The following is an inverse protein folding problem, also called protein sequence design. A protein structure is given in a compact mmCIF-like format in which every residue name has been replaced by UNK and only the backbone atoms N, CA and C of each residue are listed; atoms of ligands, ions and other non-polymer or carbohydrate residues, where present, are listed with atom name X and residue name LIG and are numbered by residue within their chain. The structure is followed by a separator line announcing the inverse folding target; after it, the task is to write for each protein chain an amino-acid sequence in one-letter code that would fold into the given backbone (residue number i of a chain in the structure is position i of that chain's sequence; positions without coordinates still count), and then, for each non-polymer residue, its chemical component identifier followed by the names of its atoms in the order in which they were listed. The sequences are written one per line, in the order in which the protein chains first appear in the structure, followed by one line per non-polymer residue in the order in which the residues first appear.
data_IF_391972191705
#
_entry.id   IF_391972191705
#
_cell.length_a   1.000
_cell.length_b   1.000
_cell.length_c   1.000
_cell.angle_alpha   90.00
_cell.angle_beta   90.00
_cell.angle_gamma   90.00
#
_symmetry.space_group_name_H-M   'P 1'
#
loop_
_entity.id
_entity.type
_entity.pdbx_description
1 polymer ?
#
# COMPACT_ATOMS: atom_id res chain seq x y z
N UNK A 1 -35.74 16.55 -61.93
CA UNK A 1 -34.60 16.59 -61.03
C UNK A 1 -34.91 15.87 -59.54
N UNK A 2 -34.38 14.66 -59.50
CA UNK A 2 -34.73 14.18 -57.92
C UNK A 2 -32.79 13.71 -57.54
N UNK A 3 -33.54 14.58 -56.13
CA UNK A 3 -32.16 15.04 -55.27
C UNK A 3 -32.36 13.65 -54.33
N UNK A 4 -31.16 12.26 -54.16
CA UNK A 4 -30.60 12.07 -53.34
C UNK A 4 -30.04 12.34 -52.47
N UNK A 5 -30.56 12.16 -51.09
CA UNK A 5 -30.08 12.26 -49.24
C UNK A 5 -29.27 11.00 -49.94
N UNK A 6 -27.79 11.22 -49.41
CA UNK A 6 -26.94 10.06 -48.90
C UNK A 6 -27.36 10.18 -47.28
N UNK A 7 -27.64 9.05 -46.85
CA UNK A 7 -27.84 9.10 -45.56
C UNK A 7 -26.23 8.30 -45.13
N UNK A 8 -25.78 9.14 -44.01
CA UNK A 8 -24.79 9.33 -43.36
C UNK A 8 -24.35 7.92 -42.31
N UNK A 9 -23.58 7.27 -42.43
CA UNK A 9 -23.44 6.26 -41.72
C UNK A 9 -23.27 6.18 -40.33
N UNK A 10 -24.30 5.98 -39.79
CA UNK A 10 -24.28 6.00 -38.13
C UNK A 10 -22.86 5.54 -37.35
N UNK A 11 -22.44 5.72 -36.41
CA UNK A 11 -20.87 5.22 -36.44
C UNK A 11 -21.71 4.14 -35.21
N UNK A 12 -20.70 2.89 -35.18
CA UNK A 12 -21.18 1.77 -34.15
C UNK A 12 -21.06 2.09 -32.93
N UNK A 13 -21.75 1.61 -32.00
CA UNK A 13 -22.00 2.17 -30.98
C UNK A 13 -20.61 1.15 -29.95
N UNK A 14 -20.03 1.76 -29.16
CA UNK A 14 -18.84 1.01 -28.78
C UNK A 14 -19.30 -0.07 -27.85
N UNK A 15 -19.10 -1.14 -27.58
CA UNK A 15 -19.20 -2.63 -26.97
C UNK A 15 -19.62 -1.98 -25.92
N UNK A 16 -20.59 -2.41 -24.84
CA UNK A 16 -21.73 -1.88 -23.64
C UNK A 16 -20.39 -2.39 -22.72
N UNK A 17 -19.44 -3.01 -22.69
CA UNK A 17 -18.35 -3.23 -21.60
C UNK A 17 -17.06 -2.43 -21.71
N UNK A 18 -16.61 -1.49 -22.80
CA UNK A 18 -15.84 -0.61 -22.54
C UNK A 18 -16.37 0.89 -21.86
N UNK A 19 -17.94 0.44 -22.05
CA UNK A 19 -18.50 2.11 -21.68
C UNK A 19 -18.12 1.53 -19.83
N UNK A 20 -18.86 0.11 -19.76
CA UNK A 20 -18.68 -0.13 -18.26
C UNK A 20 -17.31 0.07 -17.76
N UNK A 21 -16.40 -0.22 -18.52
CA UNK A 21 -14.92 -0.15 -17.57
C UNK A 21 -14.44 0.79 -17.78
N UNK A 22 -15.14 1.86 -18.12
CA UNK A 22 -14.45 3.06 -18.40
C UNK A 22 -15.39 4.20 -17.36
N UNK A 23 -16.10 3.67 -17.11
CA UNK A 23 -17.12 4.15 -16.05
C UNK A 23 -16.36 3.79 -14.23
N UNK A 24 -16.23 2.62 -14.40
CA UNK A 24 -15.10 2.03 -13.43
C UNK A 24 -13.88 3.10 -12.90
N UNK A 25 -13.03 3.09 -14.21
CA UNK A 25 -12.32 3.57 -13.74
C UNK A 25 -12.48 5.20 -13.68
N UNK A 26 -13.25 5.83 -14.58
CA UNK A 26 -13.70 7.21 -13.54
C UNK A 26 -14.23 7.17 -11.96
N UNK A 27 -14.79 5.86 -11.61
CA UNK A 27 -15.41 6.07 -10.62
C UNK A 27 -14.74 5.82 -9.37
N UNK A 28 -13.64 4.87 -9.68
CA UNK A 28 -12.51 4.70 -8.86
C UNK A 28 -11.52 6.23 -8.47
N UNK A 29 -11.49 6.42 -9.74
CA UNK A 29 -10.77 7.88 -9.54
C UNK A 29 -10.90 8.83 -8.96
N UNK A 30 -12.60 9.49 -9.23
CA UNK A 30 -13.10 10.47 -8.35
C UNK A 30 -13.33 10.30 -6.56
N UNK A 31 -13.47 8.60 -6.66
CA UNK A 31 -13.84 8.04 -5.39
C UNK A 31 -11.57 8.37 -4.44
N UNK A 32 -11.30 8.26 -5.34
CA UNK A 32 -9.84 8.45 -4.98
C UNK A 32 -9.71 9.98 -4.08
N UNK A 33 -9.66 10.41 -5.29
CA UNK A 33 -9.49 12.16 -5.44
C UNK A 33 -10.17 12.29 -4.16
N UNK A 34 -11.35 12.36 -4.13
CA UNK A 34 -12.26 12.85 -3.31
C UNK A 34 -12.16 12.52 -1.68
N UNK A 35 -11.46 11.09 -1.78
CA UNK A 35 -11.27 10.82 -0.36
C UNK A 35 -9.96 10.97 0.35
N UNK A 36 -9.21 12.22 -0.80
CA UNK A 36 -8.09 12.60 -0.44
C UNK A 36 -7.97 14.00 -0.18
N UNK A 37 -9.36 14.49 -0.35
CA UNK A 37 -9.63 15.92 -0.68
C UNK A 37 -9.55 16.32 0.96
N UNK A 38 -10.28 15.81 2.14
CA UNK A 38 -10.41 16.52 3.55
C UNK A 38 -8.86 16.13 4.04
N UNK A 39 -8.20 15.17 3.57
CA UNK A 39 -7.08 14.97 4.92
C UNK A 39 -5.84 16.08 4.48
N UNK A 40 -5.57 16.26 3.03
CA UNK A 40 -4.97 17.55 2.08
C UNK A 40 -5.11 18.43 2.39
N UNK A 41 -6.55 19.15 2.39
CA UNK A 41 -6.93 20.38 3.47
C UNK A 41 -6.36 20.50 4.74
N UNK A 42 -6.70 19.49 5.31
CA UNK A 42 -6.08 19.62 6.80
C UNK A 42 -5.01 19.76 7.38
N UNK A 43 -3.98 18.93 5.88
CA UNK A 43 -2.48 19.66 6.16
C UNK A 43 -2.33 20.74 5.77
N UNK A 44 -3.03 21.07 4.48
CA UNK A 44 -2.66 22.37 3.77
C UNK A 44 -2.64 23.60 4.89
N UNK A 45 -4.10 23.55 5.94
CA UNK A 45 -4.47 24.41 6.72
C UNK A 45 -2.97 23.91 8.50
N UNK A 46 -2.57 22.69 8.57
CA UNK A 46 -1.64 22.98 9.35
C UNK A 46 -0.24 23.63 9.30
N UNK A 47 0.38 23.25 7.83
CA UNK A 47 1.20 23.89 7.24
C UNK A 47 1.12 25.41 6.99
N UNK A 48 -0.27 26.32 7.07
CA UNK A 48 -0.44 27.19 6.84
C UNK A 48 -0.71 27.96 8.78
N UNK A 49 -0.45 27.00 9.24
CA UNK A 49 -0.40 27.39 10.75
C UNK A 49 -1.65 27.40 11.54
N UNK A 50 -2.52 26.46 10.86
CA UNK A 50 -3.74 26.11 11.44
C UNK A 50 -3.88 25.08 12.61
N UNK A 51 -4.36 25.35 13.57
CA UNK A 51 -4.65 24.27 14.44
C UNK A 51 -6.18 23.45 14.69
N UNK A 52 -6.67 23.40 13.47
CA UNK A 52 -7.62 22.82 13.46
C UNK A 52 -7.70 21.21 13.79
N UNK A 53 -8.89 20.36 14.57
CA UNK A 53 -8.24 19.02 14.97
C UNK A 53 -7.80 18.76 15.86
N UNK A 54 -6.78 20.03 16.52
CA UNK A 54 -5.91 19.27 17.54
C UNK A 54 -6.42 19.99 19.01
N UNK A 55 -6.76 19.12 19.78
CA UNK A 55 -6.93 19.53 21.25
C UNK A 55 -6.18 20.46 22.06
N UNK A 56 -5.02 20.04 21.78
CA UNK A 56 -4.11 21.26 22.23
C UNK A 56 -3.08 21.95 21.15
N UNK A 57 -3.60 23.13 20.52
CA UNK A 57 -3.21 24.30 19.81
C UNK A 57 -1.59 24.14 20.30
N UNK A 58 -0.98 23.94 21.14
CA UNK A 58 0.65 24.05 21.59
C UNK A 58 0.96 22.19 21.08
N UNK A 59 0.48 21.68 20.93
CA UNK A 59 1.25 20.25 20.04
C UNK A 59 1.07 20.31 18.69
N UNK A 60 0.91 21.52 18.19
CA UNK A 60 0.67 21.50 16.78
C UNK A 60 2.27 22.31 16.29
N UNK A 61 2.45 22.78 17.40
CA UNK A 61 4.10 23.38 17.20
C UNK A 61 5.08 22.62 16.79
N UNK A 62 6.23 22.94 15.62
CA UNK A 62 7.23 21.60 15.74
C UNK A 62 7.86 21.76 14.46
N UNK A 63 8.98 22.01 13.86
CA UNK A 63 9.13 21.99 12.62
C UNK A 63 9.83 20.41 12.40
N UNK A 64 9.73 19.93 13.30
CA UNK A 64 9.63 18.20 12.58
C UNK A 64 8.06 17.52 12.79
N UNK A 65 7.02 18.23 12.93
CA UNK A 65 5.70 18.12 12.48
C UNK A 65 5.59 18.37 11.45
N UNK A 66 6.00 19.97 11.15
CA UNK A 66 5.71 20.91 9.96
C UNK A 66 6.30 19.37 8.72
N UNK A 67 7.43 18.91 8.84
CA UNK A 67 8.13 18.35 7.61
C UNK A 67 7.32 16.77 7.67
N UNK A 68 6.70 16.33 8.53
CA UNK A 68 6.17 15.01 8.63
C UNK A 68 4.35 15.16 8.07
N UNK A 69 4.21 16.11 8.16
CA UNK A 69 3.04 17.11 7.18
C UNK A 69 3.16 17.42 6.11
N UNK A 70 4.36 17.96 6.00
CA UNK A 70 4.80 18.14 4.70
C UNK A 70 4.48 16.84 3.62
N UNK A 71 5.46 15.81 4.13
CA UNK A 71 5.74 14.73 3.34
C UNK A 71 4.24 13.62 3.17
N UNK A 72 3.58 13.76 4.14
CA UNK A 72 1.98 12.97 4.25
C UNK A 72 1.51 14.20 3.09
N UNK A 73 1.30 15.29 3.03
CA UNK A 73 0.82 15.62 1.58
C UNK A 73 1.36 15.53 0.61
N UNK A 74 3.27 15.88 0.45
CA UNK A 74 2.81 15.16 -0.97
C UNK A 74 3.02 13.76 -1.02
N UNK A 75 2.73 13.08 -0.39
CA UNK A 75 2.16 11.26 -0.75
C UNK A 75 1.14 11.24 -0.61
N UNK A 76 -0.07 11.80 -0.21
CA UNK A 76 -1.57 11.86 -0.40
C UNK A 76 -1.89 12.77 -2.15
N UNK A 77 -1.43 13.24 -1.97
CA UNK A 77 -0.85 14.63 -3.53
C UNK A 77 -0.52 13.43 -4.48
N UNK A 78 0.58 12.52 -4.43
CA UNK A 78 1.15 11.83 -5.59
C UNK A 78 -0.33 10.48 -5.79
N UNK A 79 -0.52 10.31 -4.60
CA UNK A 79 -2.24 9.43 -4.69
C UNK A 79 -2.97 10.21 -5.61
N UNK A 80 -3.12 11.02 -5.94
CA UNK A 80 -4.02 11.69 -6.92
C UNK A 80 -3.58 11.78 -7.86
N UNK A 81 -2.63 11.79 -8.24
CA UNK A 81 -1.92 12.15 -9.79
C UNK A 81 -1.36 10.67 -9.88
N UNK A 82 -1.61 9.62 -9.60
CA UNK A 82 -1.33 8.04 -9.86
C UNK A 82 -2.81 7.51 -10.25
N UNK A 83 -3.94 7.64 -9.27
CA UNK A 83 -5.11 7.53 -9.80
C UNK A 83 -5.59 8.59 -11.55
N UNK A 84 -5.20 9.72 -11.17
CA UNK A 84 -5.34 10.19 -12.80
C UNK A 84 -4.75 9.87 -13.67
N UNK A 85 -3.25 8.76 -13.85
CA UNK A 85 -2.61 8.04 -14.49
C UNK A 85 -3.00 6.88 -14.64
N UNK A 86 -3.93 6.35 -14.00
CA UNK A 86 -4.59 5.16 -14.20
C UNK A 86 -5.92 5.42 -15.07
N UNK A 87 -6.28 6.38 -14.97
CA UNK A 87 -7.73 6.72 -15.51
C UNK A 87 -7.47 7.62 -17.13
N UNK A 88 -6.52 8.45 -17.04
CA UNK A 88 -5.98 9.15 -18.48
C UNK A 88 -5.71 8.25 -19.16
N UNK A 89 -5.74 8.36 -21.04
CA UNK A 89 -4.78 7.90 -21.73
C UNK A 89 -3.41 8.31 -21.72
N UNK A 90 -3.05 9.51 -21.30
CA UNK A 90 -1.83 9.81 -21.17
C UNK A 90 -0.88 8.96 -20.50
N UNK A 91 -1.67 8.49 -18.96
CA UNK A 91 -0.96 7.39 -17.84
C UNK A 91 -0.54 6.09 -19.01
N UNK A 92 -1.18 5.50 -20.07
CA UNK A 92 -0.82 4.73 -20.53
C UNK A 92 1.01 4.95 -21.26
N UNK A 93 0.90 6.06 -21.83
CA UNK A 93 2.75 6.46 -22.40
C UNK A 93 3.56 6.68 -21.21
N UNK A 94 3.40 6.53 -19.91
CA UNK A 94 4.20 6.84 -18.74
C UNK A 94 5.19 5.32 -18.72
N UNK A 95 6.51 5.52 -18.52
CA UNK A 95 7.16 4.32 -18.60
C UNK A 95 6.56 2.87 -17.11
N UNK A 96 6.82 2.16 -17.04
CA UNK A 96 6.26 0.98 -16.38
C UNK A 96 6.68 1.47 -14.87
N UNK A 97 7.53 1.55 -14.73
CA UNK A 97 8.70 1.63 -13.20
C UNK A 97 8.14 2.79 -12.39
N UNK A 98 7.90 4.00 -13.14
CA UNK A 98 7.36 5.23 -12.94
C UNK A 98 5.52 5.18 -12.37
N UNK A 99 5.37 4.52 -12.85
CA UNK A 99 3.60 4.10 -12.05
C UNK A 99 3.63 3.02 -11.12
N UNK A 100 4.41 1.76 -11.52
CA UNK A 100 4.68 0.69 -10.23
C UNK A 100 5.11 1.45 -9.39
N UNK A 101 6.17 1.94 -8.71
CA UNK A 101 6.80 1.73 -7.84
C UNK A 101 6.31 2.80 -6.42
N UNK A 102 5.85 3.94 -7.50
CA UNK A 102 4.84 4.80 -6.73
C UNK A 102 3.12 3.85 -5.88
N UNK A 103 2.71 3.03 -6.93
CA UNK A 103 1.63 2.55 -6.87
C UNK A 103 2.16 1.31 -5.30
N UNK A 104 3.08 0.93 -5.43
CA UNK A 104 3.86 -0.74 -4.71
C UNK A 104 4.07 0.34 -3.10
N UNK A 105 4.45 1.32 -2.92
CA UNK A 105 4.16 2.15 -1.94
C UNK A 105 3.54 2.71 -1.18
N UNK A 106 2.27 3.30 -2.39
CA UNK A 106 0.74 3.57 -2.16
C UNK A 106 0.22 2.63 -1.21
N UNK A 107 0.10 1.16 -1.68
CA UNK A 107 -1.02 0.00 -2.17
C UNK A 107 -0.13 -0.45 -0.73
N UNK A 108 1.10 -0.53 -0.37
CA UNK A 108 1.68 -0.99 1.17
C UNK A 108 1.76 -0.44 1.54
N UNK A 109 1.39 1.19 1.91
CA UNK A 109 0.68 2.09 3.08
C UNK A 109 -0.70 1.27 3.87
N UNK A 110 -1.14 2.22 2.62
CA UNK A 110 -2.76 1.68 2.68
C UNK A 110 -3.34 0.27 2.85
N UNK A 111 -2.99 -0.41 2.20
CA UNK A 111 -3.18 -2.03 2.58
C UNK A 111 -3.28 -2.38 3.99
N UNK A 112 -2.34 -2.47 4.67
CA UNK A 112 -2.62 -2.46 6.05
C UNK A 112 -3.36 -1.69 6.55
N UNK A 113 -3.42 -0.52 6.79
CA UNK A 113 -4.71 0.22 7.39
C UNK A 113 -5.93 0.18 7.25
N UNK A 114 -6.14 -0.28 5.88
CA UNK A 114 -7.60 -0.61 5.16
C UNK A 114 -8.09 -2.22 5.53
N UNK A 115 -7.40 -2.95 5.89
CA UNK A 115 -7.90 -4.31 6.60
C UNK A 115 -7.33 -3.99 8.00
N UNK A 116 -6.97 -2.93 8.80
CA UNK A 116 -6.90 -2.77 10.52
C UNK A 116 -8.31 -1.71 10.77
N UNK A 117 -8.21 -0.86 9.95
CA UNK A 117 -9.34 0.34 10.21
C UNK A 117 -10.54 0.02 10.44
N UNK A 118 -11.22 -0.51 9.85
CA UNK A 118 -12.52 -0.90 10.18
C UNK A 118 -12.95 -2.14 11.32
N UNK A 119 -11.74 -3.38 11.24
CA UNK A 119 -11.86 -4.13 12.60
C UNK A 119 -11.69 -3.82 14.12
N UNK A 120 -10.48 -2.36 13.58
CA UNK A 120 -10.55 -1.39 14.86
C UNK A 120 -11.21 -0.87 15.40
N UNK A 121 -12.03 0.01 14.30
CA UNK A 121 -13.71 0.78 15.21
C UNK A 121 -14.81 -0.22 15.23
N UNK A 122 -14.71 -1.22 14.99
CA UNK A 122 -15.61 -2.23 15.81
C UNK A 122 -15.24 -2.28 16.89
N UNK A 123 -14.05 -2.94 17.57
CA UNK A 123 -13.25 -3.27 18.73
C UNK A 123 -14.13 -2.25 19.38
N UNK A 124 -12.91 -1.01 19.14
CA UNK A 124 -13.53 0.31 19.79
C UNK A 124 -14.92 0.79 20.37
N UNK A 125 -15.49 0.25 19.52
CA UNK A 125 -17.19 0.47 19.95
C UNK A 125 -17.57 -0.45 21.37
N UNK A 126 -17.26 -1.09 20.96
CA UNK A 126 -17.04 -2.71 21.88
C UNK A 126 -16.80 -2.59 23.21
N UNK A 127 -15.19 -2.08 23.67
CA UNK A 127 -14.72 -2.08 23.94
C UNK A 127 -14.21 -0.57 25.35
N UNK A 128 -14.83 0.46 24.45
CA UNK A 128 -14.84 1.91 24.66
C UNK A 128 -13.51 2.47 23.71
N UNK A 129 -13.47 3.52 23.77
CA UNK A 129 -12.07 4.59 23.45
C UNK A 129 -11.27 4.04 23.34
N UNK A 130 -9.95 3.22 23.13
CA UNK A 130 -8.62 2.53 23.66
C UNK A 130 -7.72 3.77 22.70
N UNK A 131 -8.18 4.31 21.54
CA UNK A 131 -7.49 4.78 20.77
C UNK A 131 -6.72 4.10 19.58
N UNK A 132 -6.26 4.68 18.27
CA UNK A 132 -5.87 3.50 17.59
C UNK A 132 -3.95 3.72 17.83
N UNK A 133 -3.84 2.88 18.90
CA UNK A 133 -1.91 2.51 18.92
C UNK A 133 -1.40 3.74 19.54
N UNK A 134 -1.71 3.67 20.73
CA UNK A 134 -0.54 4.73 21.49
C UNK A 134 -0.14 6.13 21.05
N UNK A 135 -0.18 6.54 19.96
CA UNK A 135 -0.20 8.05 19.69
C UNK A 135 -0.74 8.25 18.61
N UNK A 136 -2.03 9.12 19.40
CA UNK A 136 -1.66 11.00 18.88
C UNK A 136 -2.69 11.31 19.67
N UNK A 137 -2.32 11.58 21.23
CA UNK A 137 -2.99 11.68 22.39
C UNK A 137 -3.59 13.03 22.01
N UNK A 138 -3.49 14.23 21.14
CA UNK A 138 -3.35 15.68 20.64
C UNK A 138 -4.57 15.57 19.53
N UNK A 139 -5.27 14.91 18.88
CA UNK A 139 -6.26 15.07 18.29
C UNK A 139 -7.55 14.82 18.25
N UNK A 140 -7.98 15.19 17.69
CA UNK A 140 -9.85 15.52 17.81
C UNK A 140 -10.30 13.42 16.95
N UNK A 141 -11.16 12.65 17.80
CA UNK A 141 -11.88 11.65 17.29
C UNK A 141 -12.07 11.78 16.11
N UNK A 142 -12.70 12.89 15.67
CA UNK A 142 -13.39 12.56 14.14
C UNK A 142 -11.73 12.75 12.96
N UNK A 143 -10.85 13.31 13.47
CA UNK A 143 -9.97 13.56 12.63
C UNK A 143 -9.61 12.21 12.49
N UNK A 144 -8.94 11.22 12.94
CA UNK A 144 -9.09 9.82 13.14
C UNK A 144 -9.81 8.91 12.01
N UNK A 145 -11.65 9.44 12.43
CA UNK A 145 -12.36 8.73 11.84
C UNK A 145 -12.57 9.06 10.30
N UNK A 146 -12.37 10.58 9.61
CA UNK A 146 -12.09 11.13 8.63
C UNK A 146 -10.61 10.62 7.90
N UNK A 147 -9.22 10.34 8.65
CA UNK A 147 -8.48 10.01 8.12
C UNK A 147 -7.81 8.50 7.83
N UNK A 148 -8.34 8.17 8.40
CA UNK A 148 -8.46 6.26 8.21
C UNK A 148 -10.44 5.84 7.74
N UNK A 149 -10.82 6.80 7.80
CA UNK A 149 -11.83 6.46 6.38
C UNK A 149 -11.43 6.58 5.66
N UNK A 150 -10.84 7.67 4.88
CA UNK A 150 -9.69 8.50 3.96
C UNK A 150 -9.20 7.62 3.28
N UNK A 151 -8.49 7.14 4.18
CA UNK A 151 -7.19 6.32 3.60
C UNK A 151 -8.14 4.81 3.70
N UNK A 152 -8.91 3.91 3.49
CA UNK A 152 -9.89 3.12 3.83
C UNK A 152 -10.17 3.27 2.23
N UNK A 153 -10.99 4.45 1.44
CA UNK A 153 -11.47 4.55 0.54
C UNK A 153 -10.19 4.62 -0.31
N UNK A 154 -9.31 5.15 -0.60
CA UNK A 154 -8.18 5.76 -1.06
C UNK A 154 -7.70 4.04 -1.65
N UNK A 155 -7.59 3.22 -0.22
CA UNK A 155 -7.14 2.00 -1.22
C UNK A 155 -7.76 1.35 -1.48
N UNK A 156 -8.97 1.28 -1.69
CA UNK A 156 -9.76 0.50 -2.60
C UNK A 156 -9.76 0.82 -3.72
N UNK A 157 -10.21 2.65 -4.02
CA UNK A 157 -10.07 3.53 -5.45
C UNK A 157 -8.79 2.93 -5.92
N UNK A 158 -7.84 3.27 -5.58
CA UNK A 158 -6.68 2.99 -6.20
C UNK A 158 -6.53 1.14 -6.12
N UNK A 159 -6.74 0.32 -5.65
CA UNK A 159 -6.70 -1.04 -5.82
C UNK A 159 -7.16 -1.23 -7.04
N UNK A 160 -8.96 -0.54 -7.17
CA UNK A 160 -9.41 -0.69 -8.33
C UNK A 160 -8.76 -0.25 -9.82
N UNK A 161 -8.92 1.15 -9.68
CA UNK A 161 -8.07 1.82 -10.44
C UNK A 161 -6.93 1.03 -11.38
N UNK A 162 -5.73 0.91 -10.00
CA UNK A 162 -4.31 -0.01 -10.71
C UNK A 162 -4.89 -1.33 -11.59
N UNK A 163 -5.91 -2.48 -10.60
CA UNK A 163 -6.20 -3.28 -11.68
C UNK A 163 -6.91 -3.75 -12.40
N UNK A 164 -8.04 -2.30 -12.74
CA UNK A 164 -8.77 -1.95 -14.60
C UNK A 164 -7.06 -1.59 -15.32
N UNK A 165 -6.74 -0.79 -15.23
CA UNK A 165 -4.72 -0.17 -15.29
C UNK A 165 -4.11 -1.11 -15.90
N UNK A 166 -4.26 -2.43 -15.16
CA UNK A 166 -3.33 -3.19 -15.43
C UNK A 166 -3.38 -4.54 -16.54
N UNK A 167 -4.46 -4.80 -15.87
CA UNK A 167 -5.75 -5.50 -17.09
C UNK A 167 -5.81 -5.01 -18.48
N UNK A 168 -5.80 -3.79 -18.52
CA UNK A 168 -5.86 -3.33 -20.15
C UNK A 168 -4.13 -2.68 -20.53
N UNK A 169 -2.83 -3.10 -19.48
CA UNK A 169 -2.04 -2.75 -19.60
C UNK A 169 -1.12 -4.20 -19.87
N UNK A 170 -1.49 -5.34 -19.39
CA UNK A 170 -0.36 -6.21 -18.91
C UNK A 170 -1.52 -7.50 -18.82
N UNK A 171 -2.78 -7.43 -19.60
CA UNK A 171 -3.45 -8.52 -19.70
C UNK A 171 -3.28 -10.08 -19.99
N UNK A 172 -1.74 -10.30 -20.45
CA UNK A 172 -1.70 -10.93 -20.40
C UNK A 172 -1.05 -12.38 -18.81
N UNK A 173 -0.76 -11.22 -18.15
CA UNK A 173 -0.70 -11.87 -16.64
C UNK A 173 -1.40 -12.26 -16.13
N UNK A 174 -2.91 -11.56 -16.29
CA UNK A 174 -3.98 -12.26 -15.99
C UNK A 174 -4.84 -13.55 -16.28
N UNK A 175 -3.73 -14.03 -17.49
CA UNK A 175 -4.47 -15.20 -18.38
C UNK A 175 -3.54 -16.63 -18.26
N UNK A 176 -2.24 -15.71 -17.83
CA UNK A 176 -1.04 -16.66 -17.55
C UNK A 176 -1.28 -17.47 -15.89
N UNK A 177 -0.91 -19.07 -16.17
CA UNK A 177 -0.92 -19.94 -15.38
C UNK A 177 0.46 -19.81 -14.46
N UNK A 178 0.40 -20.39 -12.97
CA UNK A 178 1.62 -19.73 -12.37
C UNK A 178 3.01 -21.07 -12.86
N UNK A 179 2.48 -21.98 -13.32
CA UNK A 179 3.21 -23.27 -13.83
C UNK A 179 3.94 -22.79 -15.32
N UNK A 180 3.16 -21.92 -16.12
CA UNK A 180 3.55 -21.67 -17.34
C UNK A 180 4.94 -20.71 -17.30
N UNK A 181 4.90 -19.95 -16.42
CA UNK A 181 5.83 -19.03 -16.44
C UNK A 181 7.22 -18.93 -16.67
N UNK A 182 7.92 -18.32 -17.78
CA UNK A 182 9.46 -19.09 -18.24
C UNK A 182 10.20 -18.98 -17.53
N UNK A 183 11.42 -20.14 -17.60
CA UNK A 183 12.76 -19.98 -16.90
C UNK A 183 13.72 -19.05 -17.52
N UNK A 184 13.26 -18.59 -16.47
CA UNK A 184 15.19 -17.30 -17.04
C UNK A 184 15.91 -17.74 -16.54
N UNK A 185 17.20 -16.99 -17.17
CA UNK A 185 19.01 -17.54 -16.41
C UNK A 185 19.15 -17.15 -15.07
N UNK A 186 18.41 -15.94 -14.92
CA UNK A 186 18.50 -15.42 -13.58
C UNK A 186 17.64 -16.45 -12.26
N UNK A 187 17.11 -17.54 -12.76
CA UNK A 187 16.27 -18.30 -11.93
C UNK A 187 17.37 -18.57 -10.66
N UNK A 188 18.85 -18.88 -10.28
CA UNK A 188 19.36 -19.43 -8.72
C UNK A 188 19.54 -18.30 -8.28
N UNK A 189 19.93 -17.05 -8.86
CA UNK A 189 19.99 -15.57 -8.17
C UNK A 189 18.41 -15.48 -7.41
N UNK A 190 17.32 -15.54 -7.95
CA UNK A 190 15.97 -15.32 -7.69
C UNK A 190 15.28 -16.37 -6.58
N UNK A 191 16.07 -17.30 -6.95
CA UNK A 191 15.73 -18.17 -5.36
C UNK A 191 16.78 -17.98 -4.16
N UNK A 192 17.82 -17.23 -4.33
CA UNK A 192 18.85 -17.17 -3.53
C UNK A 192 18.22 -16.13 -2.37
N UNK A 193 17.91 -15.46 -3.17
CA UNK A 193 16.99 -13.54 -2.75
C UNK A 193 15.34 -13.87 -2.15
N UNK A 194 14.98 -14.97 -2.94
CA UNK A 194 13.56 -15.30 -2.03
C UNK A 194 13.90 -16.10 -0.91
N UNK A 195 14.49 -16.84 -0.34
CA UNK A 195 15.08 -17.74 0.43
C UNK A 195 15.69 -16.92 1.48
N UNK A 196 16.46 -15.86 1.23
CA UNK A 196 16.76 -14.60 2.32
C UNK A 196 15.89 -13.97 2.73
N UNK A 197 15.52 -13.12 1.78
CA UNK A 197 13.95 -12.29 2.01
C UNK A 197 13.06 -13.16 3.00
N UNK A 198 12.58 -14.51 2.65
CA UNK A 198 11.38 -15.60 3.43
C UNK A 198 12.25 -15.55 5.26
N UNK A 199 13.64 -15.55 4.92
CA UNK A 199 14.32 -15.49 6.58
C UNK A 199 14.34 -14.56 7.54
N UNK A 200 14.63 -12.92 7.01
CA UNK A 200 14.15 -11.91 6.96
C UNK A 200 12.73 -11.71 7.96
N UNK A 201 11.65 -12.20 6.37
CA UNK A 201 10.10 -12.08 6.91
C UNK A 201 9.87 -13.05 7.64
N UNK A 202 10.22 -13.91 8.37
CA UNK A 202 10.18 -14.82 9.13
C UNK A 202 11.07 -14.56 11.19
N UNK A 203 11.66 -13.37 10.32
CA UNK A 203 12.34 -12.89 12.00
C UNK A 203 11.03 -11.85 11.94
N UNK A 204 11.06 -10.94 11.30
CA UNK A 204 10.11 -9.63 10.82
C UNK A 204 8.15 -9.96 11.94
N UNK A 205 7.83 -10.88 11.31
CA UNK A 205 6.85 -11.49 11.25
C UNK A 205 6.87 -12.24 12.62
N UNK A 206 7.52 -13.06 12.99
CA UNK A 206 8.00 -13.95 14.23
C UNK A 206 7.76 -12.45 15.91
N UNK A 207 8.25 -11.35 15.18
CA UNK A 207 8.05 -10.14 16.72
C UNK A 207 6.33 -9.94 16.34
N UNK A 208 5.76 -9.53 15.23
CA UNK A 208 5.17 -8.94 15.21
C UNK A 208 3.54 -10.05 15.50
N UNK A 209 4.19 -11.43 15.52
CA UNK A 209 2.97 -12.24 15.88
C UNK A 209 3.10 -12.33 17.58
N UNK A 210 4.26 -12.31 18.18
CA UNK A 210 4.64 -12.19 19.33
C UNK A 210 3.95 -10.99 20.52
N UNK A 211 3.76 -9.88 20.05
CA UNK A 211 3.49 -8.31 19.98
C UNK A 211 1.78 -8.86 19.92
N UNK A 212 1.27 -9.42 18.71
CA UNK A 212 0.14 -9.65 18.27
C UNK A 212 -0.81 -10.32 19.13
N UNK A 213 -0.05 -11.74 19.76
CA UNK A 213 -0.29 -12.51 21.16
C UNK A 213 -0.29 -11.99 22.11
N UNK A 214 0.50 -10.61 22.72
CA UNK A 214 0.51 -9.94 23.86
C UNK A 214 2.05 -9.87 24.29
N UNK A 215 2.95 -10.51 23.93
CA UNK A 215 4.08 -9.92 24.03
C UNK A 215 4.97 -8.64 24.33
N UNK A 216 5.48 -8.46 25.52
CA UNK A 216 5.84 -6.89 25.46
C UNK A 216 7.21 -6.37 25.45
N UNK A 217 8.19 -7.60 25.00
CA UNK A 217 9.87 -7.55 24.94
C UNK A 217 10.20 -6.33 23.59
N UNK A 218 10.89 -5.45 24.29
CA UNK A 218 10.85 -4.49 22.97
C UNK A 218 9.59 -3.57 22.61
N UNK A 219 8.59 -3.31 23.79
CA UNK A 219 7.97 -2.21 23.73
C UNK A 219 8.46 -1.17 24.64
N UNK A 220 8.21 0.19 24.78
CA UNK A 220 8.60 0.89 25.80
C UNK A 220 7.42 0.45 26.95
N UNK A 221 7.31 0.75 28.39
CA UNK A 221 7.38 0.35 29.47
C UNK A 221 5.45 0.92 29.81
N UNK A 222 6.09 2.56 29.27
CA UNK A 222 4.86 3.17 29.79
C UNK A 222 3.68 2.57 28.07
N UNK A 223 3.93 2.45 26.91
CA UNK A 223 2.97 1.64 25.68
C UNK A 223 2.73 0.26 26.20
N UNK A 224 3.36 -0.18 26.87
CA UNK A 224 3.34 -1.80 27.15
C UNK A 224 2.05 -1.62 28.51
N UNK A 225 1.84 -0.62 29.22
CA UNK A 225 1.08 -0.55 30.39
C UNK A 225 0.03 -0.65 29.41
N UNK A 226 -0.60 0.00 28.08
CA UNK A 226 -1.60 0.62 28.14
C UNK A 226 -1.92 -0.48 26.63
N UNK A 227 -1.74 -1.61 26.87
CA UNK A 227 -2.55 -2.85 25.96
C UNK A 227 -3.80 -2.34 25.34
N UNK A 228 -3.81 -2.58 23.74
CA UNK A 228 -5.65 -2.23 23.51
C UNK A 228 -5.69 -3.59 22.39
N UNK A 229 -6.57 -4.66 22.55
CA UNK A 229 -6.73 -5.20 21.57
C UNK A 229 -6.55 -5.02 20.20
N UNK A 230 -6.71 -3.85 19.74
CA UNK A 230 -6.70 -2.69 18.24
C UNK A 230 -5.15 -2.68 18.32
N UNK A 231 -4.22 -2.78 19.07
CA UNK A 231 -2.78 -3.09 18.57
C UNK A 231 -2.51 -4.46 18.51
N UNK A 232 -2.90 -5.42 19.61
CA UNK A 232 -2.46 -6.71 19.00
C UNK A 232 -3.38 -6.88 17.62
N UNK A 233 -4.21 -6.50 16.72
CA UNK A 233 -5.09 -6.81 15.66
C UNK A 233 -3.97 -6.57 14.84
N UNK A 234 -3.60 -4.84 15.09
CA UNK A 234 -2.71 -4.29 13.68
C UNK A 234 -1.44 -5.12 13.44
N UNK A 235 -1.04 -5.22 14.72
CA UNK A 235 0.53 -6.64 14.32
C UNK A 235 0.45 -7.39 13.84
N UNK A 236 -1.32 -8.49 14.14
CA UNK A 236 -1.39 -9.08 13.54
C UNK A 236 -1.81 -9.05 11.92
N UNK A 237 -2.45 -7.98 11.63
CA UNK A 237 -2.45 -7.56 10.42
C UNK A 237 -0.77 -7.58 9.35
N UNK A 238 -0.17 -7.02 9.92
CA UNK A 238 1.53 -7.02 9.22
C UNK A 238 1.93 -8.25 9.26
N UNK A 239 2.11 -8.96 10.30
CA UNK A 239 2.57 -10.30 10.35
C UNK A 239 2.21 -11.48 9.19
N UNK A 240 0.47 -11.40 8.91
CA UNK A 240 -0.06 -12.06 7.71
C UNK A 240 0.21 -11.56 6.47
N UNK A 241 0.51 -9.86 6.37
CA UNK A 241 1.07 -9.50 5.24
C UNK A 241 1.93 -9.84 4.65
N UNK A 242 3.62 -9.77 5.45
CA UNK A 242 4.45 -9.90 5.60
C UNK A 242 4.45 -11.36 5.37
N UNK A 243 3.94 -12.89 5.86
CA UNK A 243 3.96 -13.81 5.58
C UNK A 243 2.86 -14.23 4.27
N UNK A 244 2.24 -13.45 3.77
CA UNK A 244 1.30 -13.67 2.33
C UNK A 244 2.24 -13.52 1.22
N UNK A 245 2.90 -11.70 1.38
CA UNK A 245 4.32 -11.54 0.21
C UNK A 245 5.15 -12.31 0.17
N UNK A 246 6.18 -13.21 1.24
CA UNK A 246 6.91 -14.30 1.26
C UNK A 246 6.01 -15.47 0.54
N UNK A 247 4.90 -15.67 0.96
CA UNK A 247 4.55 -16.28 -0.24
C UNK A 247 3.83 -17.00 -1.04
N UNK A 248 3.59 -15.76 -1.36
CA UNK A 248 3.16 -15.41 -2.78
C UNK A 248 4.33 -15.11 -3.64
N UNK A 249 6.04 -15.07 -3.44
CA UNK A 249 7.01 -14.58 -3.87
C UNK A 249 7.55 -16.50 -4.38
N UNK A 250 7.31 -17.27 -3.01
CA UNK A 250 8.49 -18.53 -3.09
C UNK A 250 7.15 -18.88 -4.09
N UNK A 251 6.01 -19.11 -4.10
CA UNK A 251 5.06 -19.54 -5.38
C UNK A 251 5.55 -18.97 -6.31
N UNK A 252 5.74 -18.18 -6.82
CA UNK A 252 6.23 -17.58 -8.35
C UNK A 252 7.48 -17.96 -8.21
N UNK A 253 8.48 -18.54 -7.63
CA UNK A 253 9.54 -18.16 -8.06
C UNK A 253 10.40 -20.35 -8.04
N UNK A 254 9.31 -20.80 -6.81
CA UNK A 254 9.57 -22.41 -7.09
C UNK A 254 7.95 -22.82 -7.67
N UNK A 255 7.23 -21.64 -8.83
CA UNK A 255 6.51 -22.40 -9.07
C UNK A 255 5.20 -22.97 -9.17
N UNK A 256 4.79 -22.69 -7.64
CA UNK A 256 4.02 -23.79 -7.09
C UNK A 256 2.71 -23.35 -7.28
N UNK A 257 2.28 -24.87 -7.35
CA UNK A 257 0.44 -24.88 -8.29
C UNK A 257 0.36 -24.28 -9.63
N UNK A 258 -1.13 -25.00 -9.50
CA UNK A 258 -1.39 -24.81 -11.64
C UNK A 258 -2.55 -23.31 -11.64
N UNK A 259 -2.90 -22.58 -10.59
CA UNK A 259 -3.66 -21.39 -10.16
C UNK A 259 -2.93 -20.52 -11.44
N UNK A 260 -3.95 -19.56 -11.23
CA UNK A 260 -3.77 -17.82 -12.12
C UNK A 260 -2.21 -17.48 -11.58
N UNK A 261 -1.89 -16.52 -12.16
CA UNK A 261 -0.29 -15.85 -12.05
C UNK A 261 -0.69 -14.82 -10.92
N UNK A 262 -2.03 -14.27 -11.60
CA UNK A 262 -2.02 -12.72 -10.41
C UNK A 262 -2.25 -12.83 -9.07
N UNK A 263 -2.72 -14.19 -8.69
CA UNK A 263 -2.70 -14.63 -7.65
C UNK A 263 -1.69 -14.61 -6.60
N UNK A 264 -0.24 -14.87 -6.80
CA UNK A 264 0.66 -15.23 -6.11
C UNK A 264 1.38 -13.72 -6.21
N UNK A 265 1.32 -12.97 -7.53
CA UNK A 265 1.90 -11.87 -7.84
C UNK A 265 1.05 -10.83 -6.68
N UNK A 266 -0.17 -10.62 -6.83
CA UNK A 266 -1.16 -9.95 -6.28
C UNK A 266 -0.72 -10.02 -4.62
N UNK A 267 -0.33 -11.27 -3.82
CA UNK A 267 -0.11 -11.59 -2.39
C UNK A 267 1.55 -11.01 -2.40
N UNK A 268 2.78 -11.11 -3.56
CA UNK A 268 3.79 -11.04 -3.44
C UNK A 268 4.18 -9.65 -3.35
N UNK A 269 3.29 -8.67 -4.46
CA UNK A 269 3.73 -7.42 -4.34
C UNK A 269 2.81 -6.56 -3.40
N UNK A 270 1.69 -6.96 -2.85
CA UNK A 270 0.85 -6.18 -1.71
C UNK A 270 1.76 -6.06 -0.21
N UNK A 271 1.83 -7.74 -0.38
CA UNK A 271 2.89 -7.60 0.99
C UNK A 271 4.05 -7.11 0.97
N UNK A 272 4.98 -7.19 0.00
CA UNK A 272 6.54 -7.02 0.00
C UNK A 272 6.26 -5.18 0.20
N UNK A 273 5.30 -4.71 -0.70
CA UNK A 273 4.93 -3.26 -0.62
C UNK A 273 4.55 -2.73 0.67
N UNK A 274 3.72 -3.34 1.38
CA UNK A 274 3.59 -3.06 3.25
C UNK A 274 4.50 -3.24 3.89
N UNK A 275 5.47 -4.42 3.60
CA UNK A 275 6.40 -4.98 4.77
C UNK A 275 7.45 -3.05 4.96
N UNK A 276 8.23 -3.23 3.21
CA UNK A 276 8.62 -2.23 2.72
C UNK A 276 8.51 -0.85 3.25
N UNK A 277 7.53 0.05 2.86
CA UNK A 277 7.15 0.78 2.98
C UNK A 277 6.73 1.39 4.37
N UNK A 278 6.18 0.62 5.42
CA UNK A 278 5.98 0.56 6.96
C UNK A 278 7.25 0.56 7.42
N UNK A 279 8.14 -0.49 6.89
CA UNK A 279 9.45 -0.33 7.84
C UNK A 279 10.25 1.05 7.40
N UNK A 280 10.08 1.36 6.00
CA UNK A 280 11.00 2.61 5.67
C UNK A 280 10.27 4.01 6.62
N UNK A 281 9.12 4.14 6.26
CA UNK A 281 8.41 4.86 7.19
C UNK A 281 8.65 5.07 8.23
N UNK A 282 8.70 4.11 9.06
CA UNK A 282 8.76 3.64 10.78
C UNK A 282 10.31 3.62 11.09
N UNK A 283 11.51 4.04 10.24
CA UNK A 283 12.84 4.12 10.17
C UNK A 283 13.42 5.12 9.92
N UNK A 284 12.59 6.73 9.19
CA UNK A 284 12.14 7.72 8.64
C UNK A 284 12.27 8.40 10.38
N UNK A 285 10.80 7.62 10.63
CA UNK A 285 9.85 8.63 12.19
C UNK A 285 11.34 8.36 13.19
N UNK A 286 11.55 7.35 13.27
CA UNK A 286 13.41 7.15 14.18
C UNK A 286 14.71 7.83 14.49
N UNK A 287 14.50 8.08 12.89
CA UNK A 287 16.01 8.92 12.42
C UNK A 287 15.30 10.56 12.72
N UNK A 288 14.32 10.90 12.48
CA UNK A 288 13.99 12.27 12.30
C UNK A 288 13.10 13.00 13.34
N UNK A 289 12.93 12.13 14.18
CA UNK A 289 12.39 11.96 15.76
C UNK A 289 11.02 13.41 15.45
N UNK A 290 10.20 13.38 14.74
CA UNK A 290 9.39 14.08 14.01
C UNK A 290 8.63 14.06 15.65
N UNK A 291 8.53 15.22 16.36
CA UNK A 291 7.84 16.26 17.44
C UNK A 291 7.98 14.46 18.48
N UNK A 292 9.23 14.15 19.09
CA UNK A 292 9.36 13.31 19.69
C UNK A 292 8.64 12.00 19.61
N UNK A 293 8.18 12.04 18.43
CA UNK A 293 7.58 10.26 18.08
C UNK A 293 8.48 9.05 17.48
N UNK A 294 9.71 9.53 17.84
CA UNK A 294 11.05 8.33 17.70
C UNK A 294 11.43 8.26 18.70
N UNK A 295 11.56 9.20 20.38
CA UNK A 295 12.21 9.16 21.15
C UNK A 295 12.22 7.85 22.44
N UNK A 296 11.03 7.47 21.71
CA UNK A 296 10.24 5.87 22.36
C UNK A 296 10.75 4.87 21.92
N UNK A 297 11.43 4.98 20.44
CA UNK A 297 11.72 3.04 20.23
C UNK A 297 12.74 2.66 20.85
N UNK A 298 12.63 1.09 21.00
CA UNK A 298 13.45 0.22 21.34
C UNK A 298 14.61 -0.40 20.45
N UNK A 299 15.64 -0.95 20.51
CA UNK A 299 16.35 -1.99 20.09
C UNK A 299 15.73 -2.82 19.20
N UNK A 300 15.00 -3.06 19.43
CA UNK A 300 14.37 -3.89 18.87
C UNK A 300 13.37 -4.55 18.12
N UNK A 301 12.43 -2.69 18.10
CA UNK A 301 11.34 -2.32 17.26
C UNK A 301 12.94 -1.56 16.24
N UNK A 302 13.63 -0.93 16.28
CA UNK A 302 14.90 -0.37 15.37
C UNK A 302 15.04 -1.82 14.21
N UNK A 303 15.37 -3.08 14.99
CA UNK A 303 15.86 -3.97 14.38
C UNK A 303 14.55 -4.83 13.64
N UNK A 304 13.33 -4.83 14.21
CA UNK A 304 12.36 -5.18 13.27
C UNK A 304 11.94 -4.45 11.84
N UNK A 305 12.13 -2.99 12.30
CA UNK A 305 11.99 -2.39 11.06
C UNK A 305 12.86 -2.26 9.99
N UNK A 306 14.44 -2.24 10.31
CA UNK A 306 15.70 -2.94 9.60
C UNK A 306 15.15 -4.66 9.05
N UNK A 307 14.57 -5.45 9.29
CA UNK A 307 14.24 -6.43 8.47
C UNK A 307 13.40 -6.35 7.89
N UNK A 308 12.22 -5.84 8.46
CA UNK A 308 11.05 -5.40 7.45
C UNK A 308 11.32 -4.57 6.22
N UNK A 309 12.06 -3.53 5.99
CA UNK A 309 12.63 -3.09 5.38
C UNK A 309 13.50 -3.94 4.06
N UNK A 310 14.65 -4.66 4.42
CA UNK A 310 15.60 -5.51 4.34
C UNK A 310 14.63 -6.66 3.25
N UNK A 311 13.86 -7.36 3.68
CA UNK A 311 12.73 -7.90 3.56
C UNK A 311 11.56 -7.76 2.01
N UNK A 312 11.22 -6.28 2.42
CA UNK A 312 10.36 -5.81 0.95
C UNK A 312 10.73 -5.61 0.18
N UNK A 313 12.60 -4.72 0.08
CA UNK A 313 13.10 -4.91 -0.83
C UNK A 313 13.32 -5.89 -1.40
N UNK A 314 14.20 -6.58 -0.95
CA UNK A 314 14.44 -7.97 -1.45
C UNK A 314 13.44 -8.49 -2.18
N UNK A 315 12.38 -9.06 -2.04
CA UNK A 315 10.92 -9.69 -2.39
C UNK A 315 10.47 -8.65 -3.65
N UNK A 316 10.32 -7.13 -3.87
CA UNK A 316 10.12 -6.35 -4.50
C UNK A 316 10.90 -6.33 -5.81
N UNK A 317 12.59 -6.11 -5.40
CA UNK A 317 13.85 -6.25 -6.39
C UNK A 317 13.58 -7.89 -6.98
N UNK A 318 13.62 -9.11 -6.63
CA UNK A 318 13.42 -10.42 -7.04
C UNK A 318 12.03 -10.97 -7.74
N UNK A 319 10.86 -10.03 -7.73
CA UNK A 319 9.77 -9.95 -8.05
C UNK A 319 10.21 -9.23 -9.63
N UNK A 320 10.65 -7.90 -9.81
CA UNK A 320 10.94 -7.09 -10.70
C UNK A 320 12.04 -8.10 -11.47
N UNK A 321 13.32 -8.64 -11.48
CA UNK A 321 13.88 -9.21 -12.02
C UNK A 321 12.89 -10.50 -12.80
N UNK A 322 12.11 -11.19 -12.21
CA UNK A 322 11.60 -12.13 -12.36
C UNK A 322 10.29 -11.91 -13.95
N UNK A 323 9.93 -10.55 -13.81
CA UNK A 323 9.17 -9.87 -14.68
C UNK A 323 9.81 -9.32 -15.76
N UNK A 324 11.38 -8.94 -15.84
CA UNK A 324 12.44 -8.86 -16.88
C UNK A 324 12.49 -9.53 -17.39
N UNK A 325 13.02 -11.10 -16.73
CA UNK A 325 13.30 -11.93 -17.88
C UNK A 325 12.46 -12.57 -18.42
N UNK A 326 10.70 -12.35 -18.04
CA UNK A 326 9.90 -12.71 -19.41
C UNK A 326 10.14 -11.95 -20.34
N UNK A 327 9.98 -10.71 -20.17
CA UNK A 327 10.47 -9.91 -21.87
C UNK A 327 11.65 -10.44 -22.55
N UNK A 328 12.87 -10.98 -22.25
CA UNK A 328 13.52 -11.57 -22.59
C UNK A 328 12.81 -12.48 -23.70
N UNK A 329 12.85 -13.38 -22.90
CA UNK A 329 11.88 -14.94 -23.20
C UNK A 329 10.88 -14.95 -24.10
N UNK A 330 10.51 -13.84 -24.23
CA UNK A 330 9.25 -13.74 -25.21
C UNK A 330 9.24 -13.20 -26.48
N UNK A 331 10.54 -12.49 -26.14
CA UNK A 331 11.53 -11.53 -27.63
C UNK A 331 12.18 -12.71 -28.32
N UNK A 332 12.61 -13.62 -28.11
CA UNK A 332 12.81 -14.35 -28.76
C UNK A 332 12.29 -15.35 -30.34
N UNK A 333 12.55 -14.90 -31.22
CA UNK A 333 11.82 -15.46 -32.50
C UNK A 333 11.84 -16.82 -32.87
#
# INVERSE_FOLDING_TARGET
MTTTTHAVPQAPAAPRDRRRIRTARLAACYLTIAACVPYLTLKIAWLGGGTVGWKDPAEAEGSALYVANAITLGMDALAAVVALTFTYRWGRHVPAWLVLTPIWVGVGLLAPIALSAMPVVVIESLTGPAGVGGSEAGLEGWVYAMVYGGFTLQAAGLAAAFTLYARDRWADLFRLGTAELAQGRTRPLQAVLAVAAAVLVAGYAAVQLYWAFGGTAGIAEESAAVRTATASLVNGVWAVMALAGAGGLLTLVYRRGSGPLWRPLAAAWVGSGSVFAWSLYGLVVVLGQPGGLGEQSTVLNDYTLLFGLLAGLLMGLTGAVLLTDREETGRRP
#
